data_IF_393913173212
#
_entry.id   IF_393913173212
#
_cell.length_a   1.000
_cell.length_b   1.000
_cell.length_c   1.000
_cell.angle_alpha   90.00
_cell.angle_beta   90.00
_cell.angle_gamma   90.00
#
_symmetry.space_group_name_H-M   'P 1'
#
loop_
_entity.id
_entity.type
_entity.pdbx_description
1 polymer ?
#
# COMPACT_ATOMS: atom_id res chain seq x y z
N UNK A 1 7.61 1.47 1.20
CA UNK A 1 9.26 3.03 1.21
C UNK A 1 9.06 2.84 -0.44
N UNK A 2 10.18 4.00 -0.96
CA UNK A 2 10.33 4.16 -2.15
C UNK A 2 11.39 5.10 -2.49
N UNK A 3 11.90 5.23 -3.69
CA UNK A 3 12.67 5.76 -4.14
C UNK A 3 11.76 6.99 -4.99
N UNK A 4 12.11 8.33 -4.60
CA UNK A 4 11.49 9.20 -5.50
C UNK A 4 12.57 9.81 -6.44
N UNK A 5 11.99 10.24 -7.63
CA UNK A 5 12.76 10.57 -8.77
C UNK A 5 12.19 11.47 -9.29
N UNK A 6 12.87 12.44 -10.25
CA UNK A 6 12.04 13.52 -10.94
C UNK A 6 13.13 13.83 -12.54
N UNK A 7 12.65 12.91 -13.42
CA UNK A 7 12.74 13.38 -14.74
C UNK A 7 12.60 14.47 -15.32
N UNK A 8 13.65 14.68 -16.58
CA UNK A 8 13.42 15.69 -17.28
C UNK A 8 11.92 16.15 -18.27
N UNK A 9 11.30 14.92 -18.64
CA UNK A 9 9.98 15.23 -18.85
C UNK A 9 8.92 15.84 -17.86
N UNK A 10 9.33 16.29 -16.56
CA UNK A 10 8.49 16.38 -15.59
C UNK A 10 7.53 15.11 -14.99
N UNK A 11 8.43 13.71 -15.23
CA UNK A 11 7.54 13.03 -14.16
C UNK A 11 8.28 12.45 -12.93
N UNK A 12 7.22 12.73 -12.12
CA UNK A 12 8.16 12.13 -10.65
C UNK A 12 7.44 10.62 -10.45
N UNK A 13 8.74 9.66 -10.65
CA UNK A 13 8.25 8.30 -10.44
C UNK A 13 8.91 8.13 -8.68
N UNK A 14 7.75 7.19 -8.03
CA UNK A 14 8.32 6.47 -7.10
C UNK A 14 8.38 4.88 -7.41
N UNK A 15 9.79 4.57 -7.20
CA UNK A 15 10.28 3.58 -7.13
C UNK A 15 10.06 2.47 -6.16
N UNK A 16 9.24 1.45 -6.44
CA UNK A 16 9.29 0.35 -5.55
C UNK A 16 9.70 -0.96 -5.68
N UNK A 17 10.27 -1.84 -4.55
CA UNK A 17 10.17 -3.18 -4.95
C UNK A 17 10.18 -4.21 -3.72
N UNK A 18 8.89 -4.63 -4.23
CA UNK A 18 7.86 -5.98 -3.21
C UNK A 18 8.97 -6.73 -3.32
N UNK A 19 9.58 -7.21 -1.84
CA UNK A 19 9.70 -8.63 -1.95
C UNK A 19 9.09 -9.46 -0.94
N UNK A 20 8.41 -10.39 -1.12
CA UNK A 20 7.63 -11.50 -0.63
C UNK A 20 8.15 -12.86 -0.35
N UNK A 21 7.93 -13.68 1.08
CA UNK A 21 8.49 -14.46 1.83
C UNK A 21 7.66 -15.41 2.38
N UNK A 22 7.94 -16.78 3.16
CA UNK A 22 6.97 -17.24 4.28
C UNK A 22 6.03 -18.50 3.67
N UNK A 23 5.78 -18.85 4.26
CA UNK A 23 5.02 -20.24 3.40
C UNK A 23 4.01 -20.32 2.44
N UNK A 24 3.54 -19.04 2.82
CA UNK A 24 2.40 -19.29 1.72
C UNK A 24 2.72 -17.98 0.47
N UNK A 25 3.83 -17.66 0.61
CA UNK A 25 4.16 -16.90 -0.87
C UNK A 25 4.22 -17.59 -1.92
N UNK A 26 3.90 -17.20 -3.10
CA UNK A 26 4.14 -17.50 -4.77
C UNK A 26 5.08 -16.85 -5.13
N UNK A 27 5.73 -17.19 -6.58
CA UNK A 27 6.17 -16.04 -7.85
C UNK A 27 4.46 -15.51 -8.44
N UNK A 28 3.80 -16.36 -8.27
CA UNK A 28 2.04 -15.83 -8.85
C UNK A 28 1.18 -14.64 -7.94
N UNK A 29 1.41 -15.19 -6.64
CA UNK A 29 0.51 -14.25 -5.92
C UNK A 29 1.46 -13.12 -5.97
N UNK A 30 2.78 -13.57 -5.54
CA UNK A 30 4.29 -11.64 -5.49
C UNK A 30 3.88 -10.83 -7.38
N UNK A 31 3.51 -11.26 -8.12
CA UNK A 31 3.35 -10.44 -9.33
C UNK A 31 1.66 -9.99 -9.17
N UNK A 32 0.59 -10.57 -8.35
CA UNK A 32 -0.77 -10.32 -8.32
C UNK A 32 -0.22 -8.99 -7.54
N UNK A 33 0.05 -9.53 -6.07
CA UNK A 33 0.96 -8.10 -5.38
C UNK A 33 1.28 -6.56 -6.62
N UNK A 34 2.06 -6.85 -6.62
CA UNK A 34 3.09 -5.78 -7.63
C UNK A 34 1.81 -5.24 -8.61
N UNK A 35 1.18 -5.94 -9.40
CA UNK A 35 -0.21 -5.23 -10.30
C UNK A 35 -0.93 -5.12 -9.57
N UNK A 36 -1.76 -5.35 -8.87
CA UNK A 36 -2.37 -4.35 -7.77
C UNK A 36 -2.22 -3.30 -7.16
N UNK A 37 -0.95 -3.25 -6.86
CA UNK A 37 0.11 -1.62 -6.30
C UNK A 37 -0.27 -1.10 -7.67
N UNK A 38 0.78 -1.27 -8.77
CA UNK A 38 0.90 -0.54 -9.96
C UNK A 38 -0.08 -0.26 -10.25
N UNK A 39 -1.05 -0.89 -10.23
CA UNK A 39 -2.49 -0.68 -11.57
C UNK A 39 -3.37 0.43 -10.34
N UNK A 40 -3.44 0.56 -9.50
CA UNK A 40 -4.53 1.03 -8.00
C UNK A 40 -3.42 2.58 -7.97
N UNK A 41 -2.32 2.73 -8.20
CA UNK A 41 -1.73 4.06 -7.63
C UNK A 41 -1.39 4.40 -8.90
N UNK A 42 -1.31 3.70 -9.75
CA UNK A 42 -1.72 4.90 -11.33
C UNK A 42 -2.92 5.38 -11.47
N UNK A 43 -4.08 4.62 -11.37
CA UNK A 43 -5.81 4.93 -11.66
C UNK A 43 -5.92 6.18 -11.89
N UNK A 44 -5.64 6.96 -11.11
CA UNK A 44 -5.63 8.54 -10.52
C UNK A 44 -4.92 9.94 -11.82
N UNK A 45 -4.26 9.41 -12.48
CA UNK A 45 -2.79 9.73 -13.14
C UNK A 45 -2.55 11.27 -12.51
N UNK A 46 -2.80 11.42 -11.36
CA UNK A 46 -2.32 12.54 -10.28
C UNK A 46 -1.54 13.53 -11.16
N UNK A 47 -1.74 14.70 -10.86
CA UNK A 47 -1.16 15.69 -11.34
C UNK A 47 -0.55 16.65 -9.99
N UNK A 48 0.44 17.05 -9.20
CA UNK A 48 0.76 17.23 -8.04
C UNK A 48 1.91 19.16 -8.48
N UNK A 49 1.74 19.73 -7.54
CA UNK A 49 2.81 20.86 -7.67
C UNK A 49 4.37 20.52 -7.15
N UNK A 50 4.95 20.83 -7.31
CA UNK A 50 6.54 20.81 -6.49
C UNK A 50 7.30 21.81 -7.25
N UNK A 51 7.73 22.86 -6.34
CA UNK A 51 8.17 23.96 -6.22
C UNK A 51 7.84 24.78 -7.21
N UNK A 52 6.18 25.15 -7.41
CA UNK A 52 5.92 25.81 -8.20
C UNK A 52 5.90 25.12 -9.93
N UNK A 53 6.54 23.68 -10.29
CA UNK A 53 6.25 22.88 -11.65
C UNK A 53 4.82 21.81 -11.12
N UNK A 54 4.21 22.20 -12.46
CA UNK A 54 3.24 20.71 -12.04
C UNK A 54 4.03 19.87 -12.62
N UNK A 55 3.69 18.33 -12.07
CA UNK A 55 4.57 16.55 -12.38
C UNK A 55 3.61 15.75 -12.53
N UNK A 56 3.50 14.90 -13.34
CA UNK A 56 2.65 13.76 -13.22
C UNK A 56 3.19 12.79 -12.29
N UNK A 57 2.54 12.41 -11.44
CA UNK A 57 3.20 11.51 -10.34
C UNK A 57 2.66 9.99 -11.11
N UNK A 58 3.82 9.04 -10.88
CA UNK A 58 3.76 7.37 -11.83
C UNK A 58 4.54 6.76 -10.40
N UNK A 59 3.80 5.54 -10.15
CA UNK A 59 4.00 4.50 -9.42
C UNK A 59 5.19 2.98 -10.37
N UNK A 60 6.40 3.01 -10.02
CA UNK A 60 6.77 1.75 -10.89
C UNK A 60 7.10 0.59 -9.84
N UNK A 61 6.54 -0.41 -9.61
CA UNK A 61 6.76 -1.63 -8.83
C UNK A 61 7.14 -2.87 -9.41
N UNK A 62 7.76 -3.08 -8.81
CA UNK A 62 8.80 -3.95 -9.45
C UNK A 62 8.91 -5.79 -8.07
N UNK A 63 8.91 -6.84 -8.27
CA UNK A 63 8.78 -7.63 -7.17
C UNK A 63 9.35 -9.05 -7.63
N UNK A 64 9.45 -9.19 -5.86
CA UNK A 64 10.74 -10.45 -6.54
C UNK A 64 9.88 -11.72 -4.70
N UNK A 65 10.01 -12.93 -5.29
CA UNK A 65 9.38 -14.09 -4.65
C UNK A 65 10.80 -14.67 -4.00
N UNK A 66 10.72 -14.49 -2.63
CA UNK A 66 12.01 -15.24 -1.96
C UNK A 66 11.48 -16.42 -1.73
N UNK A 67 11.93 -17.84 -1.96
CA UNK A 67 11.74 -19.22 -1.15
C UNK A 67 12.47 -19.31 0.17
N UNK A 68 13.92 -18.52 0.02
CA UNK A 68 14.69 -18.18 1.25
C UNK A 68 15.04 -16.93 1.49
N UNK A 69 15.16 -16.43 2.73
CA UNK A 69 15.58 -15.33 2.86
C UNK A 69 15.58 -15.40 4.50
N UNK A 70 17.05 -14.58 4.76
CA UNK A 70 17.37 -14.59 5.94
C UNK A 70 17.04 -12.96 6.61
N UNK A 71 17.13 -13.11 8.09
CA UNK A 71 17.31 -12.32 8.98
C UNK A 71 17.88 -11.05 8.39
N UNK A 72 19.42 -11.71 8.41
CA UNK A 72 20.78 -10.95 8.14
C UNK A 72 20.05 -9.78 7.15
N UNK A 73 19.99 -10.67 5.62
CA UNK A 73 19.56 -10.14 4.20
C UNK A 73 18.44 -8.77 4.62
N UNK A 74 17.16 -9.21 5.44
CA UNK A 74 16.48 -8.07 6.00
C UNK A 74 17.18 -6.80 6.38
N UNK A 75 17.60 -7.31 7.49
CA UNK A 75 18.12 -6.08 8.94
C UNK A 75 19.42 -5.68 8.12
N UNK A 76 20.05 -5.68 7.11
CA UNK A 76 20.99 -5.29 6.79
C UNK A 76 20.82 -4.61 5.46
N UNK A 77 19.30 -4.69 4.84
CA UNK A 77 18.94 -3.72 3.80
C UNK A 77 19.12 -2.34 3.96
N UNK A 78 19.86 -1.66 3.04
CA UNK A 78 20.09 -0.10 2.19
C UNK A 78 19.29 0.17 1.41
N UNK A 79 18.75 -0.31 0.40
CA UNK A 79 18.07 -0.15 -0.95
C UNK A 79 16.43 0.43 -0.37
N UNK A 80 16.44 1.98 -0.29
CA UNK A 80 15.12 2.46 -0.08
C UNK A 80 13.79 1.81 -1.28
N UNK A 81 14.35 0.91 -2.13
CA UNK A 81 13.23 0.51 -3.11
C UNK A 81 12.39 -0.62 -2.20
N UNK A 82 12.95 -1.00 -1.28
CA UNK A 82 13.02 -2.60 -0.73
C UNK A 82 11.92 -2.78 0.26
N UNK A 83 10.79 -3.34 -0.07
CA UNK A 83 9.03 -3.60 0.94
C UNK A 83 9.42 -5.33 1.02
N UNK A 84 9.78 -5.74 2.31
CA UNK A 84 9.56 -6.86 2.83
C UNK A 84 8.31 -7.48 3.28
N UNK A 85 7.64 -8.42 2.93
CA UNK A 85 6.47 -8.87 2.97
C UNK A 85 6.40 -10.55 3.52
N UNK A 86 5.85 -10.68 4.48
CA UNK A 86 5.72 -12.28 4.72
C UNK A 86 4.16 -12.18 4.53
N UNK A 87 3.90 -13.42 3.62
CA UNK A 87 2.72 -14.20 3.88
C UNK A 87 2.56 -15.50 4.17
N UNK A 88 1.45 -15.77 4.86
CA UNK A 88 1.02 -17.03 5.31
C UNK A 88 -0.31 -17.07 5.92
N UNK A 89 -0.93 -18.67 5.66
CA UNK A 89 -2.48 -19.03 5.85
C UNK A 89 -2.29 -18.07 7.32
N UNK A 90 -1.67 -18.28 8.25
CA UNK A 90 -2.27 -17.73 9.50
C UNK A 90 -1.55 -16.22 10.01
N UNK A 91 -2.10 -15.23 10.31
CA UNK A 91 -1.63 -13.94 11.18
C UNK A 91 -2.79 -14.04 12.60
N UNK A 92 -1.68 -13.53 13.54
CA UNK A 92 -2.68 -13.43 14.78
C UNK A 92 -3.42 -12.25 14.34
N UNK A 93 -4.36 -12.27 15.32
CA UNK A 93 -5.15 -10.90 14.82
C UNK A 93 -5.54 -10.90 13.59
N UNK A 94 -5.20 -11.90 12.80
CA UNK A 94 -6.69 -12.16 11.71
C UNK A 94 -6.93 -11.09 10.47
N UNK A 95 -5.16 -10.22 10.87
CA UNK A 95 -5.09 -8.95 9.65
C UNK A 95 -4.26 -9.21 8.96
N UNK A 96 -3.73 -8.51 7.66
CA UNK A 96 -2.50 -7.98 7.19
C UNK A 96 -2.35 -6.54 7.69
N UNK A 97 -0.70 -6.70 8.17
CA UNK A 97 -0.25 -5.21 8.19
C UNK A 97 0.76 -4.62 7.93
N UNK A 98 1.37 -3.74 7.83
CA UNK A 98 2.45 -2.78 7.89
C UNK A 98 3.20 -2.53 9.09
N UNK A 99 4.14 -2.77 9.54
CA UNK A 99 4.55 -2.20 11.55
C UNK A 99 4.41 -1.13 11.49
N UNK A 100 3.83 0.08 10.87
CA UNK A 100 3.93 1.25 11.14
C UNK A 100 3.54 2.39 10.06
N UNK A 101 3.38 3.10 10.22
CA UNK A 101 2.88 4.43 9.23
C UNK A 101 4.92 4.80 8.83
N UNK A 102 5.06 4.72 7.26
CA UNK A 102 6.90 4.75 6.61
C UNK A 102 6.96 3.35 6.64
N UNK A 103 6.59 2.56 7.34
CA UNK A 103 7.66 1.07 7.53
C UNK A 103 7.58 0.40 6.61
N UNK A 104 9.22 -0.21 6.39
CA UNK A 104 9.18 -1.14 4.67
C UNK A 104 9.28 -2.36 4.93
N UNK A 105 8.33 -2.83 6.27
CA UNK A 105 8.20 -4.37 6.69
C UNK A 105 6.88 -4.60 7.23
N UNK A 106 6.26 -5.77 6.74
CA UNK A 106 4.74 -6.20 7.18
C UNK A 106 4.70 -7.57 7.10
N UNK A 107 3.43 -7.98 7.45
CA UNK A 107 2.73 -9.53 7.74
C UNK A 107 1.41 -9.65 6.48
N UNK A 108 1.35 -10.12 5.64
CA UNK A 108 0.27 -10.78 4.79
C UNK A 108 -0.22 -11.81 5.64
N UNK A 109 -1.78 -12.02 5.70
CA UNK A 109 -2.29 -13.39 5.92
C UNK A 109 -2.87 -13.32 4.16
N UNK A 110 -2.82 -14.95 3.95
CA UNK A 110 -3.53 -14.95 2.10
C UNK A 110 -4.65 -15.27 1.57
N UNK A 111 -5.53 -15.08 3.04
CA UNK A 111 -6.87 -14.85 2.72
C UNK A 111 -7.49 -13.45 2.50
N UNK A 112 -6.74 -12.66 2.91
CA UNK A 112 -6.65 -11.20 2.48
C UNK A 112 -6.34 -10.49 1.39
N UNK A 113 -5.43 -11.60 0.26
CA UNK A 113 -5.07 -11.47 -0.73
C UNK A 113 -5.53 -11.98 -2.14
N UNK A 114 -6.94 -11.90 -2.20
CA UNK A 114 -7.76 -12.46 -3.03
C UNK A 114 -7.97 -11.09 -3.97
N UNK A 115 -7.59 -11.95 -5.15
CA UNK A 115 -8.10 -10.76 -6.43
C UNK A 115 -9.20 -9.73 -5.90
N UNK A 116 -8.67 -8.64 -6.16
CA UNK A 116 -9.92 -7.13 -6.12
C UNK A 116 -9.82 -7.29 -4.70
N UNK A 117 -9.35 -7.65 -3.57
CA UNK A 117 -9.25 -7.38 -2.23
C UNK A 117 -8.83 -6.07 -1.75
N UNK A 118 -8.20 -5.67 -2.76
CA UNK A 118 -6.92 -4.78 -2.67
C UNK A 118 -6.37 -4.17 -1.53
N UNK A 119 -6.15 -5.10 -1.12
CA UNK A 119 -5.12 -5.32 0.56
C UNK A 119 -3.76 -4.62 0.06
N UNK A 120 -3.41 -5.57 -0.64
CA UNK A 120 -2.02 -4.85 -1.24
C UNK A 120 -1.65 -3.14 -1.47
N UNK A 121 -2.47 -2.97 -2.40
CA UNK A 121 -2.45 -1.43 -2.47
C UNK A 121 -2.47 -0.64 -1.08
N UNK A 122 -3.48 -1.32 -0.55
CA UNK A 122 -3.86 -0.54 1.14
C UNK A 122 -2.47 -0.31 1.76
N UNK A 123 -2.40 -1.71 2.24
CA UNK A 123 -0.46 -1.85 3.19
C UNK A 123 0.61 -0.70 2.40
N UNK A 124 0.28 -0.88 0.93
CA UNK A 124 1.44 -0.38 0.42
C UNK A 124 1.28 1.32 0.53
N UNK A 125 0.19 1.99 1.00
CA UNK A 125 0.06 3.16 0.78
C UNK A 125 0.52 3.55 2.77
N UNK A 126 0.79 2.49 3.59
CA UNK A 126 1.29 2.55 4.54
C UNK A 126 2.67 2.66 4.68
N UNK A 127 3.48 1.65 4.12
CA UNK A 127 4.81 2.06 3.26
C UNK A 127 5.31 3.62 2.88
N UNK A 128 4.27 4.10 2.26
CA UNK A 128 4.75 5.24 1.90
C UNK A 128 4.13 6.63 2.82
N UNK A 129 3.66 6.18 3.61
CA UNK A 129 3.55 7.42 4.72
C UNK A 129 1.68 8.10 4.39
N UNK A 130 0.81 6.77 3.99
CA UNK A 130 -0.40 7.30 5.07
C UNK A 130 -0.85 6.76 5.93
N UNK A 131 -2.02 7.49 6.92
CA UNK A 131 -2.31 6.83 7.88
C UNK A 131 -3.91 6.73 7.47
N UNK A 132 -4.37 5.82 8.21
CA UNK A 132 -6.25 6.08 7.73
C UNK A 132 -6.82 7.19 8.58
N UNK A 133 -8.11 7.45 7.32
CA UNK A 133 -8.90 8.56 7.82
C UNK A 133 -9.09 8.24 9.24
N UNK A 134 -9.10 9.71 9.76
CA UNK A 134 -9.99 9.77 11.17
C UNK A 134 -11.08 9.49 10.94
N UNK A 135 -11.69 10.07 9.98
CA UNK A 135 -13.38 10.04 10.02
C UNK A 135 -13.73 8.65 9.33
N UNK A 136 -14.43 7.85 9.81
CA UNK A 136 -15.04 6.63 9.20
C UNK A 136 -16.35 6.70 9.02
N UNK A 137 -16.84 7.77 9.04
CA UNK A 137 -18.38 7.41 8.23
C UNK A 137 -17.90 8.57 6.56
N UNK A 138 -18.32 7.68 5.94
CA UNK A 138 -18.19 8.42 4.49
C UNK A 138 -19.50 8.07 3.98
N UNK A 139 -20.50 8.34 4.32
CA UNK A 139 -21.76 7.77 3.69
C UNK A 139 -22.65 9.25 3.28
N UNK A 140 -22.77 8.93 1.97
CA UNK A 140 -22.95 10.65 1.22
C UNK A 140 -21.79 11.39 0.70
N UNK A 141 -20.53 10.35 0.61
CA UNK A 141 -19.47 11.35 -0.15
C UNK A 141 -18.79 10.55 -1.01
N UNK A 142 -19.71 9.42 -1.82
CA UNK A 142 -18.59 8.15 -2.92
C UNK A 142 -18.42 7.59 -2.58
N UNK A 143 -17.12 6.79 -3.30
CA UNK A 143 -16.04 6.11 -3.43
C UNK A 143 -15.04 6.32 -2.24
N UNK A 144 -14.99 5.08 -1.37
CA UNK A 144 -14.01 4.82 -0.46
C UNK A 144 -12.61 4.83 -1.29
N UNK A 145 -11.99 5.80 -0.83
CA UNK A 145 -10.36 6.25 -0.55
C UNK A 145 -9.26 4.74 0.12
N UNK A 146 -8.29 4.44 -0.54
CA UNK A 146 -7.59 3.18 -0.12
C UNK A 146 -7.18 3.52 1.13
N UNK A 147 -7.30 4.01 1.63
CA UNK A 147 -6.62 3.97 3.21
C UNK A 147 -7.87 3.67 4.48
N UNK A 148 -9.06 3.70 3.52
CA UNK A 148 -9.88 3.23 4.12
C UNK A 148 -10.07 2.02 4.89
N UNK A 149 -10.32 1.47 6.21
CA UNK A 149 -10.76 0.55 7.10
C UNK A 149 -11.56 -0.42 6.64
N UNK A 150 -11.57 -1.59 6.60
CA UNK A 150 -12.83 -2.55 6.48
C UNK A 150 -13.95 -2.07 7.91
N UNK A 151 -13.98 -1.61 8.73
CA UNK A 151 -14.97 -1.21 9.44
C UNK A 151 -15.62 0.50 9.29
N UNK A 152 -15.01 0.68 7.76
CA UNK A 152 -15.23 2.23 7.40
C UNK A 152 -17.06 2.37 7.02
N UNK A 153 -18.02 3.05 7.57
CA UNK A 153 -19.54 3.21 7.44
C UNK A 153 -19.38 4.00 6.10
N UNK A 154 -20.13 3.28 5.05
CA UNK A 154 -20.31 3.21 3.42
C UNK A 154 -21.60 3.36 3.46
N UNK A 155 -21.91 4.10 1.90
CA UNK A 155 -23.32 3.58 1.19
C UNK A 155 -23.72 2.25 0.85
N UNK A 156 -25.20 1.50 0.96
CA UNK A 156 -25.11 0.15 0.43
C UNK A 156 -24.47 0.13 -0.37
N UNK A 157 -24.08 0.49 -1.50
CA UNK A 157 -23.18 0.01 -2.83
C UNK A 157 -22.16 -0.56 -2.49
N UNK A 158 -21.28 0.21 -1.45
CA UNK A 158 -19.84 -0.02 -0.93
C UNK A 158 -19.85 -0.78 0.02
N UNK A 159 -20.94 -1.67 1.11
CA UNK A 159 -21.33 -2.93 1.80
C UNK A 159 -20.56 -3.87 1.15
N UNK A 160 -20.31 -4.98 1.99
CA UNK A 160 -20.11 -6.49 2.16
C UNK A 160 -21.72 -6.73 1.77
N UNK A 161 -22.72 -6.16 2.69
CA UNK A 161 -24.30 -6.91 1.83
C UNK A 161 -24.69 -5.27 2.14
N UNK A 162 -25.49 -4.92 1.15
CA UNK A 162 -25.97 -3.74 0.35
C UNK A 162 -27.66 -3.43 1.72
N UNK A 163 -28.18 -4.75 1.75
CA UNK A 163 -29.68 -5.41 2.40
C UNK A 163 -29.41 -4.82 3.88
N UNK A 164 -27.72 -4.64 4.52
CA UNK A 164 -27.62 -4.51 5.97
C UNK A 164 -27.46 -2.97 6.28
N UNK A 165 -28.13 -2.77 7.38
CA UNK A 165 -28.01 -1.25 7.98
C UNK A 165 -26.35 -1.02 8.09
N UNK A 166 -25.66 0.10 7.71
CA UNK A 166 -24.51 0.31 7.81
C UNK A 166 -24.34 0.27 9.62
N UNK A 167 -23.03 -0.18 9.68
CA UNK A 167 -22.12 -0.51 11.08
C UNK A 167 -22.83 -1.53 11.52
N UNK A 168 -23.68 -2.84 11.20
CA UNK A 168 -24.06 -4.07 11.28
C UNK A 168 -23.29 -5.13 10.79
N UNK A 169 -23.08 -6.23 11.47
CA UNK A 169 -22.40 -7.12 10.41
C UNK A 169 -22.72 -7.29 8.90
N UNK A 170 -21.82 -7.16 8.33
CA UNK A 170 -22.28 -7.01 6.85
C UNK A 170 -22.42 -5.31 6.42
N UNK A 171 -22.96 -4.29 7.14
CA UNK A 171 -23.32 -3.45 6.65
C UNK A 171 -21.79 -2.10 6.86
N UNK A 172 -20.70 -2.88 6.79
CA UNK A 172 -19.39 -1.89 6.88
C UNK A 172 -18.76 -2.61 4.83
N UNK A 173 -18.05 -1.59 4.96
CA UNK A 173 -17.34 -1.41 3.40
C UNK A 173 -16.56 -2.53 3.06
N UNK A 174 -17.20 -3.06 1.65
CA UNK A 174 -16.29 -4.14 1.41
C UNK A 174 -14.90 -4.05 0.48
N UNK A 175 -13.91 -4.05 0.74
CA UNK A 175 -12.31 -3.95 0.55
C UNK A 175 -12.26 -3.56 -1.03
N UNK A 176 -13.63 -4.72 -1.97
CA UNK A 176 -13.28 -3.98 -3.29
C UNK A 176 -13.70 -3.41 -3.70
N UNK A 177 -14.37 -2.58 -2.94
CA UNK A 177 -14.68 -1.12 -3.33
C UNK A 177 -14.24 0.27 -3.13
N UNK A 178 -12.73 -0.17 -2.25
CA UNK A 178 -11.53 0.79 -2.40
C UNK A 178 -10.88 1.63 -3.12
N UNK A 179 -10.47 2.50 -3.69
CA UNK A 179 -9.41 2.95 -4.88
C UNK A 179 -8.62 3.95 -4.57
N UNK A 180 -7.88 4.02 -4.91
CA UNK A 180 -6.90 5.03 -4.86
C UNK A 180 -7.06 6.29 -5.40
N UNK A 181 -7.26 7.81 -4.85
CA UNK A 181 -8.01 8.56 -5.38
C UNK A 181 -7.25 9.35 -5.56
N UNK A 182 -6.93 10.81 -6.52
CA UNK A 182 -5.95 12.05 -6.16
C UNK A 182 -5.90 12.52 -5.12
N UNK A 183 -6.56 12.67 -4.13
CA UNK A 183 -6.74 12.87 -2.53
C UNK A 183 -5.44 12.22 -1.86
N UNK A 184 -5.26 10.43 -2.09
CA UNK A 184 -4.65 9.94 -1.76
C UNK A 184 -3.01 10.38 -1.62
N UNK A 185 -2.88 10.49 -3.40
CA UNK A 185 -1.34 11.12 -3.69
C UNK A 185 -0.94 12.29 -3.13
N UNK A 186 -1.75 13.64 -3.05
CA UNK A 186 -1.70 14.72 -2.42
C UNK A 186 -1.25 14.75 -1.00
N UNK A 187 -1.88 13.46 -0.37
CA UNK A 187 -2.02 13.49 1.13
C UNK A 187 -0.59 12.85 1.07
N UNK A 188 0.96 11.79 0.13
CA UNK A 188 2.00 11.79 0.16
C UNK A 188 2.65 12.79 0.77
N UNK A 189 1.91 14.55 0.78
CA UNK A 189 3.12 15.49 0.79
C UNK A 189 3.87 15.62 -0.37
N UNK A 190 4.24 15.32 -1.29
CA UNK A 190 5.75 15.21 -2.12
C UNK A 190 6.52 16.21 -2.65
N UNK A 191 4.97 17.38 -2.24
CA UNK A 191 5.99 19.14 -2.12
C UNK A 191 6.91 19.09 -0.76
N UNK A 192 6.77 18.52 0.13
CA UNK A 192 7.59 18.32 1.47
C UNK A 192 8.85 17.59 0.99
N UNK A 193 9.32 16.72 0.29
CA UNK A 193 10.62 16.17 -0.01
C UNK A 193 11.67 16.84 -0.02
N UNK A 194 12.46 16.57 -0.02
CA UNK A 194 13.63 17.22 -0.26
C UNK A 194 14.77 16.42 -0.79
N UNK A 195 15.07 16.71 -2.30
CA UNK A 195 15.50 16.19 -3.30
C UNK A 195 16.76 16.72 -3.12
N UNK A 196 17.85 15.51 -3.21
CA UNK A 196 19.14 15.90 -3.67
C UNK A 196 19.61 14.95 -5.00
N UNK A 197 20.23 15.61 -5.88
CA UNK A 197 20.34 15.21 -7.13
C UNK A 197 19.04 14.38 -8.08
N UNK A 198 18.06 15.47 -7.77
CA UNK A 198 16.72 14.53 -8.30
C UNK A 198 16.10 13.59 -8.04
N UNK A 199 16.61 13.42 -6.77
CA UNK A 199 16.43 12.17 -6.00
C UNK A 199 16.28 12.19 -4.43
N UNK A 200 15.00 11.56 -4.09
CA UNK A 200 14.88 11.37 -2.40
C UNK A 200 14.01 10.15 -2.05
N UNK A 201 13.75 10.00 -0.79
CA UNK A 201 13.43 8.51 -0.28
C UNK A 201 11.93 8.95 0.54
N UNK A 202 10.51 8.56 0.34
CA UNK A 202 9.84 8.30 1.21
C UNK A 202 9.69 6.96 1.76
N UNK A 203 9.10 6.83 2.97
CA UNK A 203 9.67 5.86 4.44
C UNK A 203 10.55 5.85 5.04
N UNK A 204 10.46 4.64 5.08
CA UNK A 204 11.84 4.48 6.49
C UNK A 204 12.29 3.40 6.20
N UNK A 205 13.52 2.71 6.94
CA UNK A 205 14.32 1.92 6.76
C UNK A 205 13.81 1.14 8.37
N UNK A 206 12.81 0.51 8.46
CA UNK A 206 12.31 -0.50 9.47
C UNK A 206 13.10 -1.81 9.25
N UNK A 207 13.42 -3.01 8.69
CA UNK A 207 13.96 -3.88 8.24
C UNK A 207 13.79 -5.07 9.05
N UNK A 208 12.62 -4.86 9.41
CA UNK A 208 11.64 -5.79 10.38
C UNK A 208 11.84 -7.43 9.64
N UNK A 209 12.77 -8.40 10.14
CA UNK A 209 12.10 -9.58 9.66
C UNK A 209 11.08 -9.84 10.11
N UNK A 210 9.72 -11.22 9.85
CA UNK A 210 9.24 -11.97 10.22
C UNK A 210 8.95 -12.98 10.49
N UNK A 211 9.08 -13.90 11.19
CA UNK A 211 8.96 -15.20 11.89
C UNK A 211 7.25 -15.75 11.49
N UNK A 212 6.97 -16.55 11.21
CA UNK A 212 5.91 -16.92 11.01
C UNK A 212 4.90 -17.23 12.55
N UNK A 213 3.57 -16.62 12.50
CA UNK A 213 2.59 -16.51 13.74
C UNK A 213 2.43 -18.14 13.94
N UNK A 214 2.68 -18.50 15.21
CA UNK A 214 2.40 -19.69 16.12
C UNK A 214 0.96 -19.58 16.60
#
# INVERSE_FOLDING_TARGET
MGEVEIDSQRQLYIHSHIITYGHAATPQLTDQIRDEIETMWNEPHALINIQSTAVIVRFKITAEFKQHISDIEVYQNDDPRNNYFRIEEFALGNISFVDGINCNSGFFKLENLYKGSTTAAHEYGHTIGLDHPKDLDIRGKGTPGIMYPRGTLVDPQFQYDPSKPAGTKGGTMHPMHRKVLRADIVNLKLHKIRFRNNKAIIGEFTNVYHLPHM
#
